data_IF_934006827517
#
_entry.id   IF_934006827517
#
_cell.length_a   1.000
_cell.length_b   1.000
_cell.length_c   1.000
_cell.angle_alpha   90.00
_cell.angle_beta   90.00
_cell.angle_gamma   90.00
#
_symmetry.space_group_name_H-M   'P 1'
#
loop_
_entity.id
_entity.type
_entity.pdbx_description
1 polymer ?
#
# COMPACT_ATOMS: atom_id res chain seq x y z
N UNK A 1 18.56 -3.37 -1.67
CA UNK A 1 18.38 -3.15 -0.52
C UNK A 1 18.20 -4.33 0.50
N UNK A 2 18.39 -3.84 2.07
CA UNK A 2 18.73 -5.25 2.55
C UNK A 2 17.02 -5.07 3.30
N UNK A 3 16.00 -6.27 2.68
CA UNK A 3 15.04 -6.58 3.61
C UNK A 3 14.60 -6.49 4.58
N UNK A 4 13.89 -5.13 5.25
CA UNK A 4 13.65 -5.06 6.81
C UNK A 4 14.37 -3.56 7.21
N UNK A 5 15.05 -2.70 6.23
CA UNK A 5 15.60 -1.81 6.39
C UNK A 5 14.46 -0.41 6.52
N UNK A 6 14.52 0.62 7.30
CA UNK A 6 13.90 1.30 7.54
C UNK A 6 13.56 2.23 6.72
N UNK A 7 12.35 2.46 5.51
CA UNK A 7 12.42 3.79 4.97
C UNK A 7 13.16 4.79 5.01
N UNK A 8 14.13 5.43 4.90
CA UNK A 8 14.91 6.41 4.88
C UNK A 8 13.91 8.05 4.79
N UNK A 9 12.25 8.10 4.97
CA UNK A 9 11.67 9.18 4.74
C UNK A 9 11.83 10.72 5.31
N UNK A 10 11.65 12.00 5.21
CA UNK A 10 11.57 13.14 6.21
C UNK A 10 11.04 12.71 7.01
N UNK A 11 11.24 12.24 7.78
CA UNK A 11 10.34 12.12 9.31
C UNK A 11 10.64 13.00 10.02
N UNK A 12 9.54 13.89 10.71
CA UNK A 12 9.80 14.94 11.94
C UNK A 12 9.93 13.98 13.02
N UNK A 13 11.18 13.77 13.18
CA UNK A 13 11.94 13.07 14.08
C UNK A 13 12.14 11.83 13.85
N UNK A 14 12.56 10.99 15.67
CA UNK A 14 12.75 9.64 15.02
C UNK A 14 11.39 8.67 14.77
N UNK A 15 11.34 8.05 13.57
CA UNK A 15 10.75 6.84 13.28
C UNK A 15 10.47 6.12 14.17
N UNK A 16 11.58 5.64 14.97
CA UNK A 16 11.49 4.46 15.87
C UNK A 16 10.30 4.63 16.98
N UNK A 17 10.66 5.74 17.87
CA UNK A 17 9.88 6.52 18.82
C UNK A 17 8.09 6.74 18.26
N UNK A 18 7.45 6.13 19.59
CA UNK A 18 5.67 6.54 19.59
C UNK A 18 5.27 7.45 19.33
N UNK A 19 4.26 7.59 18.02
CA UNK A 19 4.12 9.40 17.99
C UNK A 19 3.62 10.04 19.18
N UNK A 20 3.92 11.26 19.35
CA UNK A 20 3.55 11.90 20.30
C UNK A 20 3.08 13.43 19.66
N UNK A 21 2.01 14.10 20.75
CA UNK A 21 1.34 14.99 20.18
C UNK A 21 1.96 16.18 20.01
N UNK A 22 1.93 17.53 19.44
CA UNK A 22 0.71 17.50 18.63
C UNK A 22 0.85 17.08 17.36
N UNK A 23 -0.27 15.72 17.06
CA UNK A 23 -0.29 15.34 15.83
C UNK A 23 -1.06 16.22 14.51
N UNK A 24 -0.37 15.98 13.38
CA UNK A 24 -1.09 17.07 12.55
C UNK A 24 -1.67 15.96 11.14
N UNK A 25 -3.09 16.90 10.78
CA UNK A 25 -3.68 15.92 9.68
C UNK A 25 -3.50 16.86 8.76
N UNK A 26 -3.43 16.50 7.26
CA UNK A 26 -3.55 17.28 5.93
C UNK A 26 -4.39 16.88 5.23
N UNK A 27 -5.17 17.49 4.54
CA UNK A 27 -6.31 17.10 3.16
C UNK A 27 -5.84 17.43 2.22
N UNK A 28 -5.87 16.94 0.86
CA UNK A 28 -5.92 17.09 -0.21
C UNK A 28 -7.22 16.44 -1.09
N UNK A 29 -7.73 17.50 -1.99
CA UNK A 29 -8.40 16.55 -3.19
C UNK A 29 -8.26 16.95 -4.65
N UNK A 30 -8.54 15.59 -5.29
CA UNK A 30 -8.02 16.32 -6.68
C UNK A 30 -9.15 16.97 -7.34
N UNK A 31 -9.82 17.42 -8.25
CA UNK A 31 -10.35 18.39 -8.84
C UNK A 31 -11.42 17.09 -9.79
N UNK A 32 -12.28 17.75 -10.15
CA UNK A 32 -12.78 16.37 -11.13
C UNK A 32 -12.47 15.77 -12.30
N UNK A 33 -12.06 17.25 -12.93
CA UNK A 33 -11.21 16.46 -14.67
C UNK A 33 -9.88 15.96 -14.05
N UNK A 34 -9.48 16.27 -13.24
CA UNK A 34 -7.85 15.48 -12.87
C UNK A 34 -8.72 13.90 -12.63
N UNK A 35 -9.30 13.83 -11.68
CA UNK A 35 -10.29 12.53 -11.00
C UNK A 35 -10.32 11.39 -12.41
N UNK A 36 -11.13 12.13 -13.30
CA UNK A 36 -11.52 11.28 -14.26
C UNK A 36 -10.29 11.51 -15.58
N UNK A 37 -9.51 12.27 -15.73
CA UNK A 37 -8.10 11.47 -16.23
C UNK A 37 -7.41 10.57 -16.09
N UNK A 38 -7.20 10.82 -14.42
CA UNK A 38 -7.20 9.32 -13.81
C UNK A 38 -7.71 7.91 -13.97
N UNK A 39 -8.62 7.94 -14.00
CA UNK A 39 -9.91 7.19 -14.12
C UNK A 39 -9.46 6.57 -15.97
N UNK A 40 -9.34 6.99 -16.85
CA UNK A 40 -9.47 7.05 -18.04
C UNK A 40 -8.29 6.68 -18.47
N UNK A 41 -6.98 6.94 -17.48
CA UNK A 41 -6.09 6.80 -17.40
C UNK A 41 -5.80 5.27 -17.32
N UNK A 42 -5.83 4.72 -15.53
CA UNK A 42 -6.26 3.69 -15.39
C UNK A 42 -7.18 2.62 -16.33
N UNK A 43 -8.10 2.84 -16.95
CA UNK A 43 -8.57 2.50 -17.80
C UNK A 43 -7.96 1.84 -18.76
N UNK A 44 -7.30 2.55 -19.66
CA UNK A 44 -6.79 2.42 -21.02
C UNK A 44 -4.95 1.33 -20.98
N UNK A 45 -4.80 1.12 -18.67
CA UNK A 45 -3.63 0.30 -18.83
C UNK A 45 -4.27 -1.16 -17.98
N UNK A 46 -5.63 -0.98 -18.40
CA UNK A 46 -6.43 -2.22 -17.78
C UNK A 46 -6.59 -2.21 -15.90
N UNK A 47 -6.35 -1.07 -15.96
CA UNK A 47 -5.86 -1.40 -14.24
C UNK A 47 -7.17 -0.44 -13.59
N UNK A 48 -7.17 -0.74 -11.69
CA UNK A 48 -7.97 0.02 -11.55
C UNK A 48 -7.51 1.18 -10.99
N UNK A 49 -8.43 2.66 -10.77
CA UNK A 49 -7.55 3.70 -9.96
C UNK A 49 -7.33 3.20 -8.94
N UNK A 50 -7.12 2.48 -8.22
CA UNK A 50 -6.94 1.71 -7.19
C UNK A 50 -5.02 1.69 -7.21
N UNK A 51 -4.89 0.43 -8.07
CA UNK A 51 -3.62 0.31 -8.73
C UNK A 51 -2.60 1.21 -9.27
N UNK A 52 -3.41 2.39 -10.27
CA UNK A 52 -2.35 3.76 -10.27
C UNK A 52 -2.24 4.65 -9.40
N UNK A 53 -3.12 4.52 -8.48
CA UNK A 53 -2.61 5.34 -7.51
C UNK A 53 -1.91 4.74 -6.35
N UNK A 54 -2.02 3.61 -6.21
CA UNK A 54 -0.68 2.70 -5.37
C UNK A 54 0.91 2.88 -6.16
N UNK A 55 0.49 2.72 -7.35
CA UNK A 55 1.88 2.91 -8.06
C UNK A 55 2.59 4.43 -8.12
N UNK A 56 1.93 5.37 -8.12
CA UNK A 56 1.66 6.77 -7.55
C UNK A 56 2.56 7.18 -6.18
N UNK A 57 2.48 6.50 -5.48
CA UNK A 57 2.36 6.35 -4.04
C UNK A 57 3.58 5.61 -3.65
N UNK A 58 4.13 4.51 -4.34
CA UNK A 58 4.84 3.63 -4.48
C UNK A 58 6.42 4.18 -4.70
N UNK A 59 5.96 4.87 -5.83
CA UNK A 59 7.05 5.97 -6.65
C UNK A 59 7.78 6.89 -5.89
N UNK A 60 6.38 7.74 -5.09
CA UNK A 60 6.85 8.60 -4.28
C UNK A 60 7.84 8.63 -2.69
N UNK A 61 7.50 7.35 -2.46
CA UNK A 61 7.95 6.71 -1.32
C UNK A 61 9.49 6.29 -1.69
N UNK A 62 9.67 5.56 -2.94
CA UNK A 62 10.85 5.19 -3.68
C UNK A 62 11.97 6.67 -3.92
N UNK A 63 11.30 7.78 -4.03
CA UNK A 63 11.76 8.68 -4.42
C UNK A 63 12.78 9.68 -3.43
N UNK A 64 11.84 9.36 -2.25
CA UNK A 64 11.96 10.24 -1.15
C UNK A 64 13.06 9.24 -0.41
N UNK A 65 13.16 8.18 -0.07
CA UNK A 65 13.54 7.11 0.77
C UNK A 65 15.18 7.11 0.07
N UNK A 66 14.93 6.93 -0.95
CA UNK A 66 16.26 6.35 -2.22
C UNK A 66 15.96 4.99 -2.46
N UNK A 67 15.28 4.41 -1.94
CA UNK A 67 14.88 2.67 -1.70
C UNK A 67 14.00 2.47 -3.22
N UNK A 68 14.65 1.10 -4.12
CA UNK A 68 13.87 0.30 -5.11
C UNK A 68 13.13 -0.64 -4.52
N UNK A 69 12.77 -0.80 -3.33
CA UNK A 69 11.57 -1.86 -2.65
C UNK A 69 11.13 -1.08 -1.48
N UNK A 70 9.86 -1.11 -1.36
CA UNK A 70 9.13 -0.46 -0.41
C UNK A 70 7.97 -1.23 0.12
N UNK A 71 7.97 -1.70 1.52
CA UNK A 71 6.56 -1.87 1.80
C UNK A 71 5.44 -1.22 2.23
N UNK A 72 3.94 -1.37 1.63
CA UNK A 72 3.16 -0.76 1.71
C UNK A 72 1.63 -1.67 2.46
N UNK A 73 1.69 -1.12 3.57
CA UNK A 73 0.13 -1.72 4.12
C UNK A 73 -0.63 -1.14 2.88
N UNK A 74 -1.54 -2.17 2.71
CA UNK A 74 -3.01 -2.10 1.98
C UNK A 74 -4.55 -2.60 3.10
N UNK A 75 -5.20 -1.49 3.61
CA UNK A 75 -6.73 -2.06 3.58
C UNK A 75 -7.39 -2.75 3.23
N UNK A 76 -7.71 -3.92 3.53
CA UNK A 76 -8.96 -4.70 3.07
C UNK A 76 -10.12 -5.35 3.53
N UNK A 77 -10.92 -5.09 3.36
CA UNK A 77 -12.51 -5.11 3.55
C UNK A 77 -12.95 -6.55 4.22
N UNK A 78 -12.29 -7.58 3.50
CA UNK A 78 -12.17 -9.05 3.94
C UNK A 78 -14.21 -9.39 4.02
N UNK A 79 -14.57 -8.90 3.24
CA UNK A 79 -16.06 -8.96 3.24
C UNK A 79 -16.28 -9.87 2.31
N UNK A 80 -15.65 -10.64 1.21
CA UNK A 80 -15.50 -11.56 0.33
C UNK A 80 -15.40 -12.90 0.45
N UNK A 81 -15.50 -13.41 1.35
CA UNK A 81 -15.05 -14.60 2.01
C UNK A 81 -16.36 -15.79 1.85
N UNK A 82 -16.73 -16.92 1.24
CA UNK A 82 -17.73 -17.44 1.08
C UNK A 82 -18.58 -17.69 2.49
N UNK A 83 -18.84 -16.76 3.04
CA UNK A 83 -19.71 -17.02 4.75
C UNK A 83 -21.13 -16.26 3.72
N UNK A 84 -22.05 -16.68 3.61
CA UNK A 84 -23.32 -15.99 3.08
C UNK A 84 -23.81 -15.04 4.68
N UNK A 85 -24.11 -13.66 4.12
CA UNK A 85 -24.23 -12.64 5.20
C UNK A 85 -23.25 -11.84 5.71
N UNK A 86 -22.31 -12.36 5.28
CA UNK A 86 -20.72 -11.21 5.96
C UNK A 86 -20.66 -10.02 5.27
N UNK A 87 -20.93 -9.84 3.87
CA UNK A 87 -21.26 -8.56 3.27
C UNK A 87 -22.46 -7.79 4.44
N UNK A 88 -23.08 -8.09 4.83
CA UNK A 88 -24.14 -7.61 6.15
C UNK A 88 -23.83 -7.34 7.47
N UNK A 89 -22.53 -8.04 7.90
CA UNK A 89 -22.55 -8.38 9.21
C UNK A 89 -21.40 -6.73 9.59
N UNK A 90 -21.81 -6.10 10.46
CA UNK A 90 -21.59 -4.68 11.25
C UNK A 90 -20.33 -5.40 12.26
N UNK A 91 -19.41 -4.92 12.07
CA UNK A 91 -18.25 -5.46 13.19
C UNK A 91 -16.75 -5.22 12.06
N UNK A 92 -15.32 -5.44 13.15
CA UNK A 92 -14.29 -5.22 12.66
C UNK A 92 -13.80 -6.72 11.77
N UNK A 93 -14.04 -6.05 10.42
CA UNK A 93 -13.52 -7.47 9.53
C UNK A 93 -12.44 -6.35 8.55
N UNK A 94 -11.95 -5.88 8.62
CA UNK A 94 -10.77 -4.90 7.70
C UNK A 94 -9.30 -5.95 8.37
N UNK A 95 -8.90 -5.83 7.53
CA UNK A 95 -7.08 -5.99 7.93
C UNK A 95 -6.79 -4.90 6.87
N UNK A 96 -5.30 -5.40 7.20
CA UNK A 96 -4.24 -5.36 6.18
C UNK A 96 -3.07 -6.37 5.69
N UNK A 97 -2.82 -6.30 4.51
CA UNK A 97 -2.51 -6.86 4.08
C UNK A 97 -0.48 -6.02 3.46
N UNK A 98 0.36 -6.67 3.84
CA UNK A 98 1.53 -5.84 3.62
C UNK A 98 2.01 -6.09 2.09
N UNK A 99 2.29 -5.35 1.05
CA UNK A 99 2.95 -5.20 0.29
C UNK A 99 4.35 -5.18 -0.46
N UNK A 100 4.90 -6.00 -0.89
CA UNK A 100 6.67 -5.78 -1.25
C UNK A 100 6.52 -5.30 -2.39
N UNK A 101 6.93 -3.74 -2.55
CA UNK A 101 6.75 -2.98 -3.88
C UNK A 101 8.28 -2.91 -4.22
N UNK A 102 8.44 -3.51 -5.15
CA UNK A 102 9.56 -2.78 -6.14
C UNK A 102 9.72 -1.73 -6.99
N UNK A 103 10.10 -0.74 -7.39
CA UNK A 103 9.84 0.36 -8.33
C UNK A 103 11.74 0.77 -8.56
N UNK A 104 11.47 0.92 -10.05
CA UNK A 104 12.53 1.54 -10.56
C UNK A 104 12.30 3.09 -11.39
N UNK A 105 13.24 4.08 -10.92
CA UNK A 105 13.14 5.33 -11.14
C UNK A 105 12.67 5.48 -12.54
N UNK A 106 13.03 4.62 -13.46
CA UNK A 106 12.99 4.63 -14.96
C UNK A 106 11.86 4.29 -15.31
N UNK A 107 10.66 3.42 -14.79
CA UNK A 107 9.98 2.61 -15.18
C UNK A 107 8.89 3.86 -14.97
N UNK A 108 7.87 3.75 -16.02
CA UNK A 108 6.59 4.16 -16.41
C UNK A 108 5.53 4.10 -15.36
N UNK A 109 5.00 4.81 -14.73
CA UNK A 109 3.85 4.43 -13.38
C UNK A 109 2.78 4.24 -13.87
N UNK A 110 2.32 3.85 -15.03
CA UNK A 110 1.89 3.19 -15.73
C UNK A 110 1.59 1.94 -15.81
N UNK A 111 2.96 1.27 -16.12
CA UNK A 111 3.65 -0.23 -15.88
C UNK A 111 3.79 -0.62 -14.76
N UNK A 112 4.51 0.32 -13.66
CA UNK A 112 4.56 -0.41 -12.16
C UNK A 112 2.77 -0.72 -12.15
N UNK A 113 1.77 0.06 -12.28
CA UNK A 113 0.54 0.03 -11.76
C UNK A 113 -0.03 -1.33 -12.64
N UNK A 114 0.32 -1.92 -13.72
CA UNK A 114 0.16 -3.12 -14.78
C UNK A 114 0.82 -4.08 -13.34
N UNK A 115 1.68 -3.79 -13.20
CA UNK A 115 2.92 -5.16 -12.17
C UNK A 115 1.95 -5.18 -10.85
N UNK A 116 1.53 -4.12 -10.45
CA UNK A 116 1.13 -4.30 -9.30
C UNK A 116 -0.58 -4.69 -9.33
N UNK A 117 -1.10 -4.76 -10.16
CA UNK A 117 -2.57 -5.32 -10.44
C UNK A 117 -2.49 -6.86 -10.40
N UNK A 118 -1.22 -7.28 -10.86
CA UNK A 118 -0.95 -8.55 -11.12
C UNK A 118 -0.30 -9.41 -9.48
N UNK A 119 0.72 -8.89 -9.30
CA UNK A 119 1.19 -9.00 -7.48
C UNK A 119 -0.03 -8.69 -6.82
N UNK A 120 -1.10 -8.09 -6.65
CA UNK A 120 -1.74 -7.74 -5.81
C UNK A 120 -3.10 -9.56 -5.65
N UNK A 121 -3.93 -9.96 -6.59
CA UNK A 121 -4.51 -11.14 -6.59
C UNK A 121 -4.05 -12.09 -6.24
N UNK A 122 -2.42 -12.36 -6.80
CA UNK A 122 -1.83 -13.14 -5.75
C UNK A 122 -1.01 -13.51 -4.46
N UNK A 123 -0.98 -12.19 -4.10
CA UNK A 123 -1.00 -11.38 -2.56
C UNK A 123 -2.06 -11.50 -1.64
N UNK A 124 -3.43 -11.61 -2.38
CA UNK A 124 -4.96 -11.79 -1.73
C UNK A 124 -4.91 -13.30 -1.51
N UNK A 125 -4.85 -14.27 -2.42
CA UNK A 125 -4.27 -15.93 -2.20
C UNK A 125 -4.27 -15.95 -1.03
N UNK A 126 -2.95 -15.46 -0.49
CA UNK A 126 -2.29 -16.15 0.61
C UNK A 126 -2.20 -15.25 1.73
N UNK A 127 -3.22 -14.14 1.79
CA UNK A 127 -3.85 -13.52 2.90
C UNK A 127 -4.22 -13.97 3.91
N UNK A 128 -4.27 -15.36 4.35
CA UNK A 128 -4.92 -15.89 5.23
C UNK A 128 -4.08 -15.38 6.54
N UNK A 129 -2.79 -14.96 7.18
CA UNK A 129 -2.26 -14.50 8.24
C UNK A 129 -2.74 -13.09 8.09
N UNK A 130 -3.12 -12.65 9.73
CA UNK A 130 -3.26 -11.41 9.97
C UNK A 130 -2.42 -10.39 9.85
N UNK A 131 -2.76 -9.43 10.18
CA UNK A 131 -1.16 -8.44 10.52
C UNK A 131 -0.62 -8.73 12.14
N UNK A 132 -1.28 -9.45 12.46
CA UNK A 132 -0.71 -9.99 13.88
C UNK A 132 0.19 -11.17 13.79
N UNK A 133 -0.32 -12.20 13.18
CA UNK A 133 0.34 -13.46 12.58
C UNK A 133 1.66 -13.00 11.91
N UNK A 134 1.79 -12.05 10.90
CA UNK A 134 2.64 -11.28 10.24
C UNK A 134 3.63 -10.74 11.56
N UNK A 135 3.17 -9.87 12.14
CA UNK A 135 4.12 -9.36 13.52
C UNK A 135 4.75 -10.43 14.19
N UNK A 136 4.45 -11.49 14.71
CA UNK A 136 5.11 -12.51 15.09
C UNK A 136 6.18 -13.54 14.33
N UNK A 137 5.69 -13.36 13.14
CA UNK A 137 7.14 -14.02 12.04
C UNK A 137 7.91 -12.79 12.35
N UNK A 138 8.01 -11.73 12.09
CA UNK A 138 8.90 -10.41 12.03
C UNK A 138 10.38 -10.95 13.35
N UNK A 139 11.16 -10.93 13.10
CA UNK A 139 12.54 -11.52 13.87
C UNK A 139 12.33 -9.92 15.32
N UNK A 140 12.60 -10.26 16.33
CA UNK A 140 11.84 -9.67 17.37
C UNK A 140 13.47 -8.25 17.48
N UNK A 141 14.37 -8.13 16.70
CA UNK A 141 15.29 -6.65 16.56
C UNK A 141 15.84 -6.09 14.95
N UNK A 142 15.03 -5.08 14.85
CA UNK A 142 16.03 -4.42 13.55
C UNK A 142 16.74 -4.82 13.15
N UNK A 143 17.34 -5.47 12.38
CA UNK A 143 18.61 -5.37 11.90
C UNK A 143 18.93 -4.27 11.16
#
# INVERSE_FOLDING_TARGET
ATRGEVLRLPYDGDPAALPSAPLASRQSALDAPLTAALEKRAAAHGVSLFHLLLAAHVRCLGRWSGQREVAVNVARARRDARLPGLDRLVGPLADTLPLLCATDPDEPVADLAERLGQIWPESERHAAPTSLDLARLLPESPV
#
